data_IF_097744665824
#
_entry.id   IF_097744665824
#
_cell.length_a   1.000
_cell.length_b   1.000
_cell.length_c   1.000
_cell.angle_alpha   90.00
_cell.angle_beta   90.00
_cell.angle_gamma   90.00
#
_symmetry.space_group_name_H-M   'P 1'
#
loop_
_entity.id
_entity.type
_entity.pdbx_description
1 polymer ?
#
# COMPACT_ATOMS: atom_id res chain seq x y z
N UNK A 1 -12.51 7.61 24.04
CA UNK A 1 -11.94 7.60 22.79
C UNK A 1 -12.66 5.93 22.64
N UNK A 2 -13.53 5.46 21.45
CA UNK A 2 -13.85 3.83 21.27
C UNK A 2 -12.52 2.96 20.68
N UNK A 3 -12.30 2.06 21.35
CA UNK A 3 -11.01 1.73 21.06
C UNK A 3 -11.26 0.60 19.55
N UNK A 4 -9.96 0.75 18.88
CA UNK A 4 -10.82 0.43 17.43
C UNK A 4 -9.90 -1.34 17.78
N UNK A 5 -10.90 -2.10 17.77
CA UNK A 5 -10.45 -3.61 18.39
C UNK A 5 -11.26 -4.86 17.15
N UNK A 6 -10.68 -5.73 16.83
CA UNK A 6 -11.24 -7.05 16.12
C UNK A 6 -11.61 -7.67 17.40
N UNK A 7 -12.81 -8.59 17.96
CA UNK A 7 -12.94 -9.35 18.93
C UNK A 7 -13.05 -10.40 18.41
N UNK A 8 -12.51 -11.40 19.06
CA UNK A 8 -12.39 -13.32 19.01
C UNK A 8 -12.78 -13.71 19.71
N UNK A 9 -14.06 -14.66 19.61
CA UNK A 9 -14.64 -15.54 20.82
C UNK A 9 -13.93 -17.16 20.68
N UNK A 10 -12.78 -17.87 19.97
CA UNK A 10 -12.29 -18.88 20.06
C UNK A 10 -11.09 -17.92 20.17
N UNK A 11 -9.89 -18.62 20.83
CA UNK A 11 -8.76 -18.05 21.28
C UNK A 11 -7.44 -19.07 20.55
N UNK A 12 -7.71 -19.91 19.54
CA UNK A 12 -6.62 -20.37 18.48
C UNK A 12 -6.80 -19.26 17.27
N UNK A 13 -7.93 -19.13 17.00
CA UNK A 13 -8.20 -18.07 16.19
C UNK A 13 -7.93 -16.36 16.50
N UNK A 14 -8.00 -16.24 17.77
CA UNK A 14 -6.83 -14.77 17.93
C UNK A 14 -5.64 -14.77 18.10
N UNK A 15 -4.83 -16.43 18.54
CA UNK A 15 -3.46 -16.34 18.61
C UNK A 15 -2.83 -16.04 16.86
N UNK A 16 -3.52 -17.25 15.87
CA UNK A 16 -3.43 -17.85 14.93
C UNK A 16 -3.50 -15.62 14.04
N UNK A 17 -4.37 -14.58 14.59
CA UNK A 17 -4.84 -13.47 14.05
C UNK A 17 -3.49 -12.64 15.03
N UNK A 18 -2.87 -12.88 15.70
CA UNK A 18 -1.69 -12.20 16.15
C UNK A 18 -0.97 -12.42 15.75
N UNK A 19 -0.43 -13.95 15.28
CA UNK A 19 0.67 -14.04 14.31
C UNK A 19 0.98 -13.36 12.98
N UNK A 20 -0.45 -13.80 12.41
CA UNK A 20 -0.82 -13.27 11.15
C UNK A 20 -0.21 -11.23 11.01
N UNK A 21 -1.13 -10.83 12.29
CA UNK A 21 -0.93 -9.39 12.36
C UNK A 21 0.54 -8.76 12.58
N UNK A 22 1.86 -9.70 13.30
CA UNK A 22 2.63 -9.45 13.50
C UNK A 22 4.06 -9.79 11.90
N UNK A 23 3.42 -10.63 11.69
CA UNK A 23 3.80 -11.29 10.03
C UNK A 23 4.02 -10.10 9.08
N UNK A 24 2.73 -9.48 9.02
CA UNK A 24 2.39 -8.61 8.14
C UNK A 24 2.94 -7.12 8.71
N UNK A 25 3.16 -6.62 9.88
CA UNK A 25 3.92 -5.82 10.13
C UNK A 25 5.31 -5.91 10.22
N UNK A 26 6.24 -6.99 10.10
CA UNK A 26 7.45 -6.87 10.16
C UNK A 26 7.68 -6.64 8.24
N UNK A 27 6.80 -7.67 7.34
CA UNK A 27 6.65 -7.09 6.22
C UNK A 27 6.80 -5.90 5.75
N UNK A 28 5.21 -5.04 5.85
CA UNK A 28 5.14 -4.04 5.64
C UNK A 28 6.34 -2.85 5.86
N UNK A 29 7.20 -3.22 7.01
CA UNK A 29 7.96 -2.04 7.50
C UNK A 29 9.56 -2.57 7.06
N UNK A 30 10.20 -3.76 6.51
CA UNK A 30 10.69 -3.89 5.70
C UNK A 30 10.79 -3.40 4.47
N UNK A 31 9.25 -3.69 3.70
CA UNK A 31 9.42 -3.22 1.76
C UNK A 31 9.00 -1.47 2.60
N UNK A 32 8.92 -0.84 3.44
CA UNK A 32 8.73 0.44 3.51
C UNK A 32 9.95 1.04 3.46
N UNK A 33 10.88 0.41 4.31
CA UNK A 33 12.42 0.91 4.32
C UNK A 33 12.91 1.14 3.35
N UNK A 34 13.08 -0.49 2.58
CA UNK A 34 13.16 -0.51 1.29
C UNK A 34 12.88 0.56 0.27
N UNK A 35 11.73 0.89 0.17
CA UNK A 35 11.71 1.76 -0.24
C UNK A 35 11.67 3.06 0.35
N UNK A 36 11.75 3.51 1.12
CA UNK A 36 12.17 4.89 1.56
C UNK A 36 13.84 5.19 0.98
N UNK A 37 14.53 3.76 1.21
CA UNK A 37 15.94 3.78 0.49
C UNK A 37 15.86 4.25 -1.35
N UNK A 38 15.21 3.66 -1.79
CA UNK A 38 14.90 3.59 -3.33
C UNK A 38 14.53 5.08 -3.05
N UNK A 39 13.86 6.11 -2.77
CA UNK A 39 13.39 6.92 -2.97
C UNK A 39 14.25 8.38 -2.89
N UNK A 40 15.48 7.58 -1.76
CA UNK A 40 16.39 8.47 -1.16
C UNK A 40 17.84 8.31 -2.22
N UNK A 41 18.25 7.26 -3.15
CA UNK A 41 18.88 7.09 -3.71
C UNK A 41 18.44 7.62 -5.35
N UNK A 42 17.47 7.71 -5.82
CA UNK A 42 16.70 8.15 -6.86
C UNK A 42 17.06 9.65 -6.54
N UNK A 43 16.68 10.49 -5.39
CA UNK A 43 17.07 12.04 -5.16
C UNK A 43 18.43 12.04 -5.42
N UNK A 44 19.51 11.53 -4.94
CA UNK A 44 21.05 11.88 -5.01
C UNK A 44 21.23 11.15 -6.80
N UNK A 45 20.67 10.93 -7.27
CA UNK A 45 21.42 10.15 -8.22
C UNK A 45 20.57 11.03 -9.83
N UNK A 46 19.69 12.05 -9.27
CA UNK A 46 19.01 13.09 -10.24
C UNK A 46 19.78 13.88 -11.32
N UNK A 47 20.86 14.19 -10.70
CA UNK A 47 21.93 15.00 -11.94
C UNK A 47 22.36 13.72 -13.04
N UNK A 48 22.45 12.50 -12.70
CA UNK A 48 22.56 11.91 -13.77
C UNK A 48 21.33 10.94 -14.91
N UNK A 49 21.28 11.91 -15.78
CA UNK A 49 19.65 11.44 -16.81
C UNK A 49 19.37 9.52 -16.83
N UNK A 50 20.45 8.75 -16.74
CA UNK A 50 20.29 7.32 -16.76
C UNK A 50 20.28 6.73 -15.88
N UNK A 51 20.45 7.41 -14.45
CA UNK A 51 20.68 6.79 -13.81
C UNK A 51 18.82 7.18 -12.99
N UNK A 52 18.87 8.72 -13.09
CA UNK A 52 17.52 9.24 -12.72
C UNK A 52 16.49 8.27 -13.26
N UNK A 53 16.30 8.51 -14.61
CA UNK A 53 15.39 7.63 -15.41
C UNK A 53 15.41 5.98 -14.66
N UNK A 54 16.51 5.47 -14.97
CA UNK A 54 16.15 4.27 -14.40
C UNK A 54 15.80 4.05 -12.74
N UNK A 55 16.11 4.84 -11.96
CA UNK A 55 15.82 4.51 -10.25
C UNK A 55 14.36 4.93 -10.48
N UNK A 56 13.77 6.64 -11.01
CA UNK A 56 12.42 6.78 -11.12
C UNK A 56 11.70 5.52 -11.37
N UNK A 57 11.74 4.75 -12.83
CA UNK A 57 10.98 3.79 -13.11
C UNK A 57 11.02 3.09 -12.66
N UNK A 58 12.15 1.83 -11.43
CA UNK A 58 12.29 1.35 -9.94
C UNK A 58 11.26 1.75 -9.06
N UNK A 59 11.29 3.08 -8.73
CA UNK A 59 10.46 3.80 -8.02
C UNK A 59 8.53 3.39 -8.48
N UNK A 60 8.26 3.48 -9.33
CA UNK A 60 6.91 3.37 -9.87
C UNK A 60 6.59 2.19 -9.18
N UNK A 61 7.52 1.09 -10.26
CA UNK A 61 7.38 -0.16 -10.05
C UNK A 61 6.89 -0.89 -8.20
N UNK A 62 8.26 -0.11 -7.73
CA UNK A 62 8.33 -0.28 -6.18
C UNK A 62 7.12 -0.12 -5.34
N UNK A 63 6.65 1.69 -5.37
CA UNK A 63 5.26 1.63 -4.86
C UNK A 63 4.43 0.43 -4.88
N UNK A 64 3.80 0.06 -6.39
CA UNK A 64 2.60 -0.76 -6.36
C UNK A 64 3.30 -2.24 -5.74
N UNK A 65 4.37 -2.61 -5.78
CA UNK A 65 4.47 -4.19 -4.78
C UNK A 65 4.68 -3.87 -3.62
N UNK A 66 4.70 -2.39 -3.11
CA UNK A 66 4.68 -2.40 -1.15
C UNK A 66 3.28 -2.46 -0.92
N UNK A 67 2.61 -1.56 -2.12
CA UNK A 67 0.60 -1.92 -1.63
C UNK A 67 0.29 -3.28 -2.25
N UNK A 68 0.57 -3.91 -3.00
CA UNK A 68 0.46 -5.14 -3.91
C UNK A 68 0.66 -6.20 -2.22
N UNK A 69 1.52 -6.07 -1.77
CA UNK A 69 2.32 -6.94 -0.28
C UNK A 69 1.28 -6.62 0.81
N UNK A 70 0.73 -5.16 0.82
CA UNK A 70 0.19 -4.70 2.19
C UNK A 70 -1.27 -5.23 1.82
N UNK A 71 -2.21 -4.86 0.66
CA UNK A 71 -3.50 -5.92 0.47
C UNK A 71 -3.26 -7.35 0.90
N UNK A 72 -2.27 -8.27 0.21
CA UNK A 72 -2.22 -9.38 0.79
C UNK A 72 -1.76 -9.68 1.96
N UNK A 73 -1.34 -9.04 2.27
CA UNK A 73 -1.04 -9.10 3.98
C UNK A 73 -2.15 -8.71 4.55
N UNK A 74 -3.05 -7.70 4.82
CA UNK A 74 -4.87 -7.29 5.37
C UNK A 74 -5.33 -8.64 4.72
N UNK A 75 -5.71 -8.70 3.73
CA UNK A 75 -6.29 -9.88 3.51
C UNK A 75 -6.41 -10.97 4.07
N UNK A 76 -4.70 -11.50 4.63
CA UNK A 76 -4.99 -12.39 5.35
C UNK A 76 -5.22 -12.29 6.75
N UNK A 77 -5.33 -10.91 6.92
CA UNK A 77 -5.87 -10.49 8.94
C UNK A 77 -7.29 -10.34 8.65
N UNK A 78 -7.88 -10.08 7.24
CA UNK A 78 -9.11 -9.63 7.81
C UNK A 78 -9.80 -9.83 6.08
N UNK A 79 -10.53 -10.69 5.71
CA UNK A 79 -10.43 -10.90 4.28
C UNK A 79 -11.78 -10.88 4.10
N UNK A 80 -11.95 -9.77 2.94
CA UNK A 80 -13.61 -9.65 2.18
C UNK A 80 -13.82 -11.01 1.85
N UNK A 81 -15.67 -10.55 1.75
CA UNK A 81 -16.06 -11.63 1.20
C UNK A 81 -16.29 -12.00 -0.15
N UNK A 82 -15.75 -13.35 -0.48
CA UNK A 82 -14.98 -14.06 -1.72
C UNK A 82 -14.10 -13.54 -2.48
N UNK A 83 -13.32 -13.48 -1.57
CA UNK A 83 -12.08 -13.07 -1.80
C UNK A 83 -11.14 -13.90 -3.09
N UNK A 84 -10.61 -13.21 -4.24
CA UNK A 84 -9.99 -14.16 -5.23
C UNK A 84 -8.69 -13.18 -5.25
N UNK A 85 -7.60 -14.00 -5.55
CA UNK A 85 -6.15 -13.61 -5.83
C UNK A 85 -6.59 -13.13 -7.23
N UNK A 86 -6.87 -13.51 -8.34
CA UNK A 86 -7.28 -12.80 -9.46
C UNK A 86 -8.13 -11.65 -9.69
N UNK A 87 -8.78 -11.42 -8.96
CA UNK A 87 -9.48 -9.85 -9.02
C UNK A 87 -8.31 -8.70 -9.38
N UNK A 88 -8.96 -7.43 -9.71
CA UNK A 88 -8.50 -6.61 -10.60
C UNK A 88 -7.27 -5.90 -9.20
N UNK A 89 -6.61 -4.95 -9.20
CA UNK A 89 -5.71 -4.82 -8.52
C UNK A 89 -6.82 -3.47 -7.45
N UNK A 90 -7.61 -2.65 -8.35
CA UNK A 90 -8.37 -1.81 -7.82
C UNK A 90 -9.68 -2.40 -6.84
N UNK A 91 -10.03 -3.71 -7.17
CA UNK A 91 -11.55 -4.15 -6.57
C UNK A 91 -10.48 -4.69 -5.31
N UNK A 92 -9.31 -5.24 -5.51
CA UNK A 92 -8.68 -6.14 -4.65
C UNK A 92 -8.61 -4.88 -3.44
N UNK A 93 -7.66 -3.65 -3.68
CA UNK A 93 -8.02 -2.31 -2.91
C UNK A 93 -8.69 -2.29 -2.16
N UNK A 94 -9.96 -1.50 -3.29
CA UNK A 94 -11.00 -1.10 -2.47
C UNK A 94 -11.95 -2.36 -1.60
N UNK A 95 -11.78 -3.56 -1.41
CA UNK A 95 -12.71 -4.18 -0.98
C UNK A 95 -11.46 -4.54 0.35
N UNK A 96 -10.43 -4.86 0.57
CA UNK A 96 -9.30 -5.03 1.32
C UNK A 96 -9.87 -4.05 2.02
N UNK A 97 -9.24 -2.51 1.55
CA UNK A 97 -9.37 -1.63 2.56
C UNK A 97 -10.90 -1.19 3.33
N UNK A 98 -11.67 -1.38 2.97
CA UNK A 98 -13.23 -1.67 3.13
C UNK A 98 -13.68 -2.32 3.98
N UNK A 99 -12.84 -3.63 3.69
CA UNK A 99 -13.67 -4.54 5.31
C UNK A 99 -12.66 -4.28 6.46
N UNK A 100 -11.19 -4.11 6.02
CA UNK A 100 -10.58 -3.66 7.36
C UNK A 100 -11.23 -2.33 7.91
N UNK A 101 -11.69 -1.18 7.27
CA UNK A 101 -12.09 -0.32 7.85
C UNK A 101 -13.38 -0.64 8.70
N UNK A 102 -14.27 -1.54 8.18
CA UNK A 102 -15.42 -1.94 8.76
C UNK A 102 -15.02 -2.50 9.91
N UNK A 103 -14.06 -3.51 9.79
CA UNK A 103 -13.89 -4.10 11.26
C UNK A 103 -13.10 -3.95 12.61
N UNK A 104 -12.45 -3.09 11.92
CA UNK A 104 -11.34 -2.41 12.59
C UNK A 104 -11.81 -0.72 13.01
N UNK A 105 -13.22 -0.25 12.71
CA UNK A 105 -14.12 0.88 13.25
C UNK A 105 -13.15 2.01 12.62
N UNK A 106 -12.95 2.07 11.04
CA UNK A 106 -11.56 3.24 10.72
C UNK A 106 -12.30 3.06 9.27
N UNK A 107 -13.40 3.19 8.79
CA UNK A 107 -14.20 3.60 7.60
C UNK A 107 -13.93 4.84 7.12
N UNK A 108 -13.87 5.80 7.70
CA UNK A 108 -13.93 6.98 7.72
C UNK A 108 -12.59 7.51 6.85
N UNK A 109 -11.74 6.87 7.96
CA UNK A 109 -9.88 6.64 7.20
C UNK A 109 -10.48 6.80 5.89
N UNK A 110 -10.54 5.23 5.78
CA UNK A 110 -10.31 4.45 4.38
C UNK A 110 -10.89 5.47 2.86
N UNK A 111 -12.24 6.12 3.64
CA UNK A 111 -12.93 6.84 2.81
C UNK A 111 -12.67 8.35 2.33
N UNK A 112 -11.79 8.50 3.32
CA UNK A 112 -10.86 9.61 2.94
C UNK A 112 -10.14 9.87 2.43
N UNK A 113 -9.34 8.64 2.45
CA UNK A 113 -8.00 8.35 1.15
C UNK A 113 -8.33 8.09 0.00
N UNK A 114 -9.72 7.15 0.28
CA UNK A 114 -10.25 6.99 -1.76
C UNK A 114 -11.11 8.71 -1.78
N UNK A 115 -11.18 9.22 -1.46
CA UNK A 115 -12.15 10.41 -1.63
C UNK A 115 -10.92 11.43 -2.06
N UNK A 116 -9.65 11.44 -1.44
CA UNK A 116 -8.86 12.36 -1.84
C UNK A 116 -7.46 11.96 -2.60
N UNK A 117 -7.21 10.49 -2.22
CA UNK A 117 -5.96 10.42 -2.96
C UNK A 117 -6.03 9.52 -4.05
N UNK A 118 -6.84 8.94 -4.05
CA UNK A 118 -7.19 7.26 -5.06
C UNK A 118 -7.17 7.61 -6.25
N UNK A 119 -7.28 9.21 -7.13
CA UNK A 119 -7.39 9.24 -8.49
C UNK A 119 -6.11 9.65 -8.77
N UNK A 120 -4.68 10.37 -8.37
CA UNK A 120 -3.40 10.56 -8.00
C UNK A 120 -2.78 9.12 -7.99
N UNK A 121 -3.00 8.04 -6.91
CA UNK A 121 -2.57 6.49 -7.10
C UNK A 121 -2.84 5.66 -8.43
N UNK A 122 -3.97 6.10 -8.92
CA UNK A 122 -4.48 5.61 -10.20
C UNK A 122 -3.55 5.78 -11.51
N UNK A 123 -3.05 7.33 -11.37
CA UNK A 123 -2.45 7.98 -12.89
C UNK A 123 -0.91 7.66 -12.11
N UNK A 124 -0.47 7.15 -10.85
CA UNK A 124 0.99 6.62 -11.01
C UNK A 124 0.84 5.04 -11.51
N UNK A 125 -0.42 4.38 -11.35
CA UNK A 125 -0.43 3.04 -11.51
C UNK A 125 -0.75 2.47 -13.12
N UNK A 126 -1.29 3.74 -13.86
CA UNK A 126 -1.02 3.45 -14.86
C UNK A 126 0.44 3.89 -15.43
N UNK A 127 1.13 4.87 -14.60
CA UNK A 127 2.76 4.96 -15.40
C UNK A 127 3.35 3.56 -15.11
N UNK A 128 2.85 3.17 -13.85
CA UNK A 128 3.59 1.70 -13.52
C UNK A 128 3.03 0.88 -14.76
N UNK A 129 2.22 0.70 -15.08
CA UNK A 129 1.90 -0.59 -16.09
C UNK A 129 2.28 -0.33 -17.26
N UNK A 130 2.46 1.04 -17.83
CA UNK A 130 2.53 1.37 -19.31
C UNK A 130 4.49 0.86 -19.23
N UNK A 131 5.36 0.92 -18.08
CA UNK A 131 6.51 0.10 -18.32
C UNK A 131 6.70 -1.23 -17.96
N UNK A 132 5.86 -1.83 -17.19
CA UNK A 132 5.59 -3.64 -17.52
C UNK A 132 5.23 -3.89 -18.94
N UNK A 133 3.76 -3.27 -19.37
CA UNK A 133 3.84 -3.40 -20.96
C UNK A 133 3.67 -2.33 -22.01
N UNK A 134 5.21 -2.11 -21.84
CA UNK A 134 5.05 -0.94 -22.94
C UNK A 134 4.61 -1.52 -24.37
N UNK A 135 3.54 -0.41 -24.55
CA UNK A 135 2.85 -0.58 -26.81
C UNK A 135 3.85 0.08 -26.91
N UNK A 136 4.15 1.43 -26.82
CA UNK A 136 4.82 2.38 -27.57
C UNK A 136 6.63 3.28 -26.80
N UNK A 137 7.31 3.76 -27.24
CA UNK A 137 8.55 3.97 -26.86
C UNK A 137 8.27 5.32 -25.45
N UNK A 138 6.99 6.13 -25.75
CA UNK A 138 6.69 6.80 -24.95
C UNK A 138 6.12 6.30 -23.39
N UNK A 139 5.82 4.69 -23.69
CA UNK A 139 5.60 4.48 -22.62
C UNK A 139 6.85 4.17 -21.48
N UNK A 140 8.16 4.14 -22.07
CA UNK A 140 9.72 4.03 -21.33
C UNK A 140 9.81 5.88 -20.71
N UNK A 141 9.08 5.88 -19.88
CA UNK A 141 8.64 6.93 -18.72
C UNK A 141 10.43 7.46 -18.85
N UNK A 142 10.50 8.60 -18.99
CA UNK A 142 11.90 9.61 -18.58
C UNK A 142 11.46 10.69 -17.28
N UNK A 143 12.53 10.25 -16.45
CA UNK A 143 12.20 11.48 -15.33
C UNK A 143 12.22 12.71 -15.72
N UNK A 144 11.87 13.66 -14.36
CA UNK A 144 11.97 14.83 -14.20
C UNK A 144 11.73 15.05 -12.94
N UNK A 145 12.21 16.70 -12.34
CA UNK A 145 11.62 16.51 -11.00
C UNK A 145 10.36 16.95 -10.75
N UNK A 146 9.48 16.88 -11.30
CA UNK A 146 7.69 17.27 -11.13
C UNK A 146 7.37 15.80 -10.92
N UNK A 147 7.80 14.96 -11.78
CA UNK A 147 6.93 13.55 -12.22
C UNK A 147 7.28 12.46 -10.70
N UNK A 148 8.38 13.00 -10.64
CA UNK A 148 9.59 11.89 -9.12
C UNK A 148 8.71 12.49 -8.16
N UNK A 149 8.29 13.80 -8.05
CA UNK A 149 7.87 14.43 -6.66
C UNK A 149 6.89 14.04 -6.62
N UNK A 150 5.80 14.20 -7.78
CA UNK A 150 4.01 13.22 -7.53
C UNK A 150 4.50 11.34 -6.78
N UNK A 151 5.53 10.95 -7.36
CA UNK A 151 6.17 9.40 -6.80
C UNK A 151 5.79 9.68 -5.19
N UNK A 152 6.90 10.50 -5.46
CA UNK A 152 6.75 10.67 -3.77
C UNK A 152 5.92 11.00 -2.66
N UNK A 153 5.11 12.19 -3.63
CA UNK A 153 3.75 12.48 -2.52
C UNK A 153 3.02 10.93 -2.67
N UNK A 154 2.93 10.49 -3.30
CA UNK A 154 2.08 9.05 -3.66
C UNK A 154 2.43 8.10 -2.42
N UNK A 155 3.46 8.03 -2.67
CA UNK A 155 3.98 7.09 -1.08
C UNK A 155 3.94 7.66 -0.21
N UNK A 156 4.19 9.11 0.26
CA UNK A 156 3.92 9.61 1.52
C UNK A 156 2.63 9.49 2.23
N UNK A 157 1.71 9.73 1.17
CA UNK A 157 -0.07 9.86 1.34
C UNK A 157 -0.32 8.28 1.37
N UNK A 158 0.58 7.61 0.87
CA UNK A 158 -0.38 6.16 1.11
C UNK A 158 0.89 5.52 2.46
N UNK A 159 1.87 5.64 2.47
CA UNK A 159 2.38 5.33 3.91
C UNK A 159 1.70 6.11 5.37
N UNK A 160 1.25 7.48 5.04
CA UNK A 160 0.68 8.07 6.39
C UNK A 160 -0.76 7.06 6.38
N UNK A 161 -1.66 6.72 5.10
CA UNK A 161 -2.63 5.73 4.96
C UNK A 161 -2.81 4.91 5.71
N UNK A 162 -1.57 4.11 5.44
CA UNK A 162 -1.10 2.50 6.61
C UNK A 162 -1.06 2.98 7.98
N UNK A 163 -0.06 4.08 8.24
CA UNK A 163 0.15 4.55 9.40
C UNK A 163 -1.15 4.71 10.45
N UNK A 164 -2.02 5.66 9.28
CA UNK A 164 -3.30 5.92 10.68
C UNK A 164 -4.73 4.60 10.83
N UNK A 165 -4.04 3.82 9.59
CA UNK A 165 -5.42 2.29 9.43
C UNK A 165 -4.50 1.73 11.07
N UNK A 166 -3.59 1.65 11.09
CA UNK A 166 -2.62 0.56 12.07
C UNK A 166 -2.71 1.20 13.50
N UNK A 167 -2.81 2.45 13.34
CA UNK A 167 -2.31 3.27 14.74
C UNK A 167 -3.68 2.87 15.95
N UNK A 168 -3.30 2.86 17.63
CA UNK A 168 -4.40 2.43 17.91
C UNK A 168 -5.40 1.22 17.58
N UNK A 169 -5.04 0.28 17.26
CA UNK A 169 -5.84 -0.74 16.63
C UNK A 169 -5.35 -2.12 17.02
N UNK A 170 -5.89 -2.87 17.91
CA UNK A 170 -5.86 -3.88 19.03
C UNK A 170 -6.67 -5.25 18.41
N UNK A 171 -6.21 -6.26 18.69
CA UNK A 171 -6.84 -7.78 18.97
C UNK A 171 -7.13 -7.99 20.17
N UNK A 172 -8.79 -8.04 20.42
CA UNK A 172 -8.65 -8.95 21.97
C UNK A 172 -9.99 -10.13 21.55
N UNK A 173 -9.73 -11.09 23.01
CA UNK A 173 -10.24 -12.14 23.20
C UNK A 173 -11.03 -11.86 24.46
N UNK A 174 -12.49 -12.18 23.98
CA UNK A 174 -13.43 -12.40 24.97
C UNK A 174 -13.88 -13.99 25.28
N UNK A 175 -13.43 -14.14 26.71
CA UNK A 175 -13.87 -15.85 26.80
C UNK A 175 -15.14 -15.36 27.81
#
# INVERSE_FOLDING_TARGET
MSKHVKTYTDYAEFIEAGNRLTKYQQIHNIIRKDYQALLKITEEHKIIKIEFDTLYRSCLKGLFSMIEADVYGLNGLDAYKDYNDRDSFENKFKNTFKQVGITWKKADRVRQYLDSKWLGLMELRKLRDQLIHPKELEHIHKANETAFEKVKNGFNDYDQFINDLMRDFFLEVVI
#
